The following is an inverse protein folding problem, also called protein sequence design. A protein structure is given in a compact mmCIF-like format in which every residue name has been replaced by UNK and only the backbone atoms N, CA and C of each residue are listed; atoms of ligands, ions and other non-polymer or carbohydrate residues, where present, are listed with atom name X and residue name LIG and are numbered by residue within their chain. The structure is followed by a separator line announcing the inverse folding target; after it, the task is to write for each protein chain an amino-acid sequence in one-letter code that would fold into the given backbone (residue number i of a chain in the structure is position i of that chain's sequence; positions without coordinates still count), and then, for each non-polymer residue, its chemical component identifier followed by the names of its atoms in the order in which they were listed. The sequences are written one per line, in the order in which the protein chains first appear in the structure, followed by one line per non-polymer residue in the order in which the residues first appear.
data_IF_836874229313
#
_entry.id   IF_836874229313
#
_cell.length_a   1.000
_cell.length_b   1.000
_cell.length_c   1.000
_cell.angle_alpha   90.00
_cell.angle_beta   90.00
_cell.angle_gamma   90.00
#
_symmetry.space_group_name_H-M   'P 1'
#
loop_
_entity.id
_entity.type
_entity.pdbx_description
1 polymer ?
#
# COMPACT_ATOMS: atom_id res chain seq x y z
N UNK A 1 12.83 -6.76 -8.04
CA UNK A 1 12.52 -5.27 -7.57
C UNK A 1 11.82 -5.75 -5.77
N UNK A 2 11.64 -5.10 -5.16
CA UNK A 2 11.23 -4.85 -4.10
C UNK A 2 10.22 -3.56 -4.06
N UNK A 3 9.45 -3.88 -3.75
CA UNK A 3 8.88 -2.43 -3.39
C UNK A 3 8.07 -2.77 -2.11
N UNK A 4 8.01 -1.66 -1.16
CA UNK A 4 7.92 -1.22 0.22
C UNK A 4 6.46 -0.19 0.08
N UNK A 5 5.63 -1.58 0.78
CA UNK A 5 4.57 0.24 1.28
C UNK A 5 5.10 0.43 2.94
N UNK A 6 5.29 2.10 2.83
CA UNK A 6 5.88 2.88 3.69
C UNK A 6 5.23 2.80 4.86
N UNK A 7 3.91 3.05 4.70
CA UNK A 7 2.90 3.20 6.06
C UNK A 7 2.63 2.09 6.70
N UNK A 8 2.55 0.70 6.15
CA UNK A 8 2.41 -0.81 6.79
C UNK A 8 3.50 -1.33 7.11
N UNK A 9 4.95 -0.69 6.62
CA UNK A 9 5.87 -1.21 7.23
C UNK A 9 6.26 0.00 8.37
N UNK A 10 6.44 0.84 8.34
CA UNK A 10 6.41 1.99 9.55
C UNK A 10 5.68 1.37 10.64
N UNK A 11 4.25 1.01 10.51
CA UNK A 11 3.28 0.97 11.51
C UNK A 11 3.08 -0.93 11.77
N UNK A 12 3.79 -1.16 11.56
CA UNK A 12 4.27 -2.69 11.61
C UNK A 12 5.75 -2.54 12.43
N UNK A 13 6.34 -1.59 12.55
CA UNK A 13 7.55 -1.24 13.41
C UNK A 13 7.20 -0.44 14.52
N UNK A 14 6.57 0.36 14.58
CA UNK A 14 5.61 1.09 15.75
C UNK A 14 4.79 0.14 16.64
N UNK A 15 4.17 -1.04 15.65
CA UNK A 15 3.24 -1.48 16.69
C UNK A 15 4.16 -2.94 17.16
N UNK A 16 4.81 -3.37 16.62
CA UNK A 16 6.17 -4.00 17.15
C UNK A 16 7.03 -3.70 18.15
N UNK A 17 7.36 -2.55 18.67
CA UNK A 17 8.13 -1.50 19.31
C UNK A 17 7.32 -0.72 20.77
N UNK A 18 6.07 -0.94 20.82
CA UNK A 18 5.28 -0.05 21.33
C UNK A 18 5.27 0.14 22.92
N UNK A 19 6.00 -0.73 23.38
CA UNK A 19 6.49 -0.66 24.25
C UNK A 19 7.45 0.67 24.40
N UNK A 20 8.66 0.49 23.81
CA UNK A 20 9.64 1.22 23.49
C UNK A 20 9.21 2.74 23.09
N UNK A 21 8.42 3.13 22.45
CA UNK A 21 7.81 3.94 21.97
C UNK A 21 6.89 4.68 22.70
N UNK A 22 6.07 4.27 23.82
CA UNK A 22 5.58 4.70 24.60
C UNK A 22 5.95 4.83 25.78
N UNK A 23 7.53 4.38 25.91
CA UNK A 23 8.33 5.12 26.82
C UNK A 23 9.14 6.54 26.57
N UNK A 24 9.10 6.98 25.10
CA UNK A 24 9.58 8.00 24.69
C UNK A 24 8.96 9.59 25.21
N UNK A 25 10.09 10.04 25.86
CA UNK A 25 9.68 11.36 26.65
C UNK A 25 9.13 12.50 25.74
N UNK A 26 9.94 12.52 24.41
CA UNK A 26 9.99 13.73 23.46
C UNK A 26 9.80 13.38 22.01
N UNK A 27 9.34 13.90 21.23
CA UNK A 27 9.11 13.69 19.42
C UNK A 27 10.56 13.20 18.93
N UNK A 28 11.93 13.68 19.55
CA UNK A 28 13.00 13.56 18.79
C UNK A 28 13.04 12.22 19.42
N UNK A 29 13.42 11.91 20.17
CA UNK A 29 13.24 10.23 20.96
C UNK A 29 12.42 9.33 20.18
N UNK A 30 11.75 9.68 20.06
CA UNK A 30 10.52 8.36 19.50
C UNK A 30 11.39 8.17 17.74
N UNK A 31 11.21 9.48 17.20
CA UNK A 31 12.63 9.97 15.87
C UNK A 31 13.06 8.89 15.67
N UNK A 32 14.31 8.94 16.83
CA UNK A 32 16.05 8.33 16.45
C UNK A 32 15.25 6.61 16.45
N UNK A 33 14.51 6.46 17.36
CA UNK A 33 13.67 4.66 17.58
C UNK A 33 13.13 4.43 16.49
N UNK A 34 12.08 5.42 16.09
CA UNK A 34 11.74 4.78 14.64
C UNK A 34 12.41 5.00 13.01
N UNK A 35 13.07 5.88 13.27
CA UNK A 35 14.72 5.70 12.63
C UNK A 35 15.25 4.56 12.27
N UNK A 36 15.61 4.27 13.56
CA UNK A 36 16.54 2.93 13.54
C UNK A 36 16.04 1.82 12.94
N UNK A 37 14.51 1.66 13.99
CA UNK A 37 13.72 0.47 13.56
C UNK A 37 13.70 0.24 12.00
N UNK A 38 12.83 1.41 11.35
CA UNK A 38 12.52 1.53 9.86
C UNK A 38 13.84 1.14 8.98
N UNK A 39 14.96 1.60 9.63
CA UNK A 39 16.26 1.40 8.33
C UNK A 39 16.66 0.44 9.04
N UNK A 40 16.92 -0.64 9.87
CA UNK A 40 17.15 -1.66 10.16
C UNK A 40 16.38 -2.98 9.39
N UNK A 41 14.85 -2.86 9.35
CA UNK A 41 13.58 -3.53 8.95
C UNK A 41 13.75 -3.38 7.18
N UNK A 42 14.17 -2.22 6.65
CA UNK A 42 14.41 -2.11 4.83
C UNK A 42 15.41 -2.66 4.75
N UNK A 43 16.95 -2.60 5.44
CA UNK A 43 18.20 -3.54 5.19
C UNK A 43 17.97 -4.93 5.55
N UNK A 44 16.96 -5.11 6.42
CA UNK A 44 16.90 -6.71 6.28
C UNK A 44 15.96 -7.35 5.45
N UNK A 45 15.35 -6.72 4.81
CA UNK A 45 14.46 -6.85 3.21
C UNK A 45 14.97 -6.95 2.50
N UNK A 46 16.28 -6.29 2.14
CA UNK A 46 17.53 -5.97 1.22
C UNK A 46 18.40 -7.22 1.15
N UNK A 47 18.59 -7.66 1.62
CA UNK A 47 19.70 -8.96 2.50
C UNK A 47 18.65 -9.83 2.50
N UNK A 48 17.38 -10.25 2.95
CA UNK A 48 17.09 -11.58 2.78
C UNK A 48 16.06 -11.84 1.23
N UNK A 49 15.84 -10.76 0.60
CA UNK A 49 15.11 -10.98 -1.00
C UNK A 49 15.93 -10.27 -2.02
N UNK A 50 16.85 -9.72 -1.59
CA UNK A 50 17.83 -9.21 -3.29
C UNK A 50 18.42 -10.50 -4.05
N UNK A 51 18.71 -11.71 -3.56
CA UNK A 51 19.10 -13.03 -4.30
C UNK A 51 18.15 -13.30 -5.35
N UNK A 52 16.73 -13.06 -5.15
CA UNK A 52 15.72 -13.56 -6.21
C UNK A 52 14.88 -12.67 -6.43
N UNK A 53 15.18 -11.39 -5.97
CA UNK A 53 14.05 -10.20 -6.52
C UNK A 53 14.93 -8.90 -7.04
N UNK A 54 16.06 -9.05 -7.07
CA UNK A 54 16.75 -7.69 -7.07
C UNK A 54 17.49 -6.99 -6.36
N UNK A 55 18.13 -5.75 -6.42
CA UNK A 55 18.69 -5.23 -5.34
C UNK A 55 17.40 -3.46 -5.70
N UNK A 56 17.05 -3.95 -6.51
CA UNK A 56 16.06 -2.97 -6.87
C UNK A 56 15.16 -2.11 -6.00
N UNK A 57 15.16 -1.57 -4.60
CA UNK A 57 14.17 -1.02 -3.92
C UNK A 57 13.43 0.39 -4.19
N UNK A 58 12.07 -0.18 -4.13
CA UNK A 58 10.99 1.41 -4.35
C UNK A 58 10.04 1.45 -3.13
N UNK A 59 10.03 2.88 -2.59
CA UNK A 59 9.14 2.76 -1.21
C UNK A 59 7.74 3.35 -2.01
N UNK A 60 6.57 3.13 -2.17
CA UNK A 60 5.72 3.86 -1.71
C UNK A 60 4.94 4.35 -0.67
N UNK A 61 4.68 5.61 -0.84
CA UNK A 61 4.08 6.12 0.53
C UNK A 61 2.77 7.02 0.10
N UNK A 62 1.91 7.39 0.98
CA UNK A 62 0.46 8.08 0.71
C UNK A 62 1.14 9.20 0.69
N UNK A 63 0.13 10.05 -0.47
CA UNK A 63 0.58 11.26 -0.65
C UNK A 63 -0.83 12.27 0.25
N UNK A 64 -0.37 13.67 0.38
CA UNK A 64 -1.51 14.11 0.98
C UNK A 64 -2.80 14.27 -0.05
N UNK A 65 -4.15 14.39 0.70
CA UNK A 65 -5.12 14.36 0.18
C UNK A 65 -5.70 12.68 -0.45
N UNK A 66 -6.93 12.30 -0.79
CA UNK A 66 -7.12 10.82 -1.07
C UNK A 66 -8.29 11.24 -2.36
N UNK A 67 -7.71 10.47 -3.59
CA UNK A 67 -8.84 10.32 -4.65
C UNK A 67 -10.38 9.61 -3.84
N UNK A 68 -10.25 8.45 -3.47
CA UNK A 68 -11.58 8.06 -3.09
C UNK A 68 -12.26 8.76 -2.35
N UNK A 69 -11.31 9.08 -1.21
CA UNK A 69 -12.52 10.20 -0.47
C UNK A 69 -13.27 11.26 -1.04
N UNK A 70 -12.71 11.89 -2.63
CA UNK A 70 -12.93 12.40 -3.09
C UNK A 70 -14.78 12.09 -3.45
N UNK A 71 -14.72 11.12 -4.39
CA UNK A 71 -15.57 10.53 -4.53
C UNK A 71 -16.51 9.70 -3.68
N UNK A 72 -16.00 8.95 -2.47
CA UNK A 72 -16.70 8.71 -1.14
C UNK A 72 -16.24 8.88 0.15
N UNK A 73 -16.52 10.17 0.60
CA UNK A 73 -16.14 10.86 2.18
C UNK A 73 -16.61 10.09 3.10
N UNK A 74 -16.93 9.05 2.93
CA UNK A 74 -17.07 7.51 4.00
C UNK A 74 -15.91 7.05 4.19
N UNK A 75 -15.26 6.66 3.35
CA UNK A 75 -14.00 6.46 3.12
C UNK A 75 -12.96 6.38 3.56
N UNK A 76 -12.43 5.35 4.81
CA UNK A 76 -11.56 5.55 5.97
C UNK A 76 -12.06 6.12 6.72
N UNK A 77 -13.19 6.59 7.59
CA UNK A 77 -13.46 7.50 7.90
C UNK A 77 -13.65 7.33 9.49
N UNK A 78 -13.26 5.97 9.89
CA UNK A 78 -13.61 5.51 10.99
C UNK A 78 -12.40 5.16 11.69
N UNK A 79 -11.12 4.70 10.93
CA UNK A 79 -10.27 5.04 11.58
C UNK A 79 -9.98 5.93 12.14
N UNK A 80 -9.89 6.81 12.72
CA UNK A 80 -9.88 8.33 13.10
C UNK A 80 -9.93 8.03 15.01
N UNK A 81 -11.22 7.01 15.11
CA UNK A 81 -12.05 6.92 16.37
C UNK A 81 -10.72 5.52 16.34
N UNK A 82 -10.73 4.88 15.80
CA UNK A 82 -9.32 3.32 15.97
C UNK A 82 -8.08 4.20 16.61
N UNK A 83 -7.49 5.27 15.82
CA UNK A 83 -6.15 6.20 15.97
C UNK A 83 -5.99 6.10 17.84
N UNK A 84 -7.50 7.09 18.07
CA UNK A 84 -7.24 7.06 18.90
C UNK A 84 -7.74 6.41 20.70
N UNK A 85 -8.01 5.48 20.62
CA UNK A 85 -8.31 4.21 21.32
C UNK A 85 -7.26 3.43 21.49
N UNK A 86 -6.09 3.65 21.05
CA UNK A 86 -4.51 3.01 20.43
C UNK A 86 -4.10 3.41 21.52
N UNK A 87 -3.77 4.21 22.25
CA UNK A 87 -3.15 4.63 23.37
C UNK A 87 -1.37 5.25 22.67
N UNK A 88 -1.56 5.40 21.68
CA UNK A 88 -0.18 5.82 21.10
C UNK A 88 -0.04 7.25 20.76
N UNK A 89 1.15 7.73 20.57
CA UNK A 89 0.64 9.56 20.25
C UNK A 89 1.14 9.66 18.82
N UNK A 90 -0.24 9.64 18.41
CA UNK A 90 -0.25 9.84 16.91
C UNK A 90 0.44 10.96 16.10
N UNK A 91 0.44 11.88 16.85
CA UNK A 91 1.68 13.12 16.35
C UNK A 91 2.97 12.96 16.08
N UNK A 92 3.75 12.29 17.16
CA UNK A 92 4.85 11.59 17.02
C UNK A 92 4.82 10.59 16.57
N UNK A 93 4.10 9.85 16.10
CA UNK A 93 4.36 9.01 14.71
C UNK A 93 4.34 9.32 13.43
N UNK A 94 3.56 9.85 12.98
CA UNK A 94 3.19 11.28 12.27
C UNK A 94 4.36 12.02 11.43
N UNK A 95 5.02 12.77 12.85
CA UNK A 95 5.96 13.55 12.05
C UNK A 95 7.32 12.43 12.05
N UNK A 96 7.28 11.38 12.60
CA UNK A 96 8.26 10.63 12.81
C UNK A 96 8.38 10.14 11.28
N UNK A 97 7.19 9.79 10.75
CA UNK A 97 7.10 8.78 9.03
C UNK A 97 7.47 10.16 8.10
N UNK A 98 7.27 11.45 8.77
CA UNK A 98 7.10 12.64 7.87
C UNK A 98 9.05 12.71 7.92
N UNK A 99 9.25 12.85 8.45
CA UNK A 99 11.14 13.13 8.46
C UNK A 99 11.79 12.00 8.18
N UNK A 100 11.41 10.70 8.17
CA UNK A 100 12.25 9.58 7.34
C UNK A 100 12.05 9.44 6.03
N UNK A 101 10.28 9.91 5.59
CA UNK A 101 10.22 10.17 4.20
C UNK A 101 11.05 10.91 3.13
N UNK A 102 11.25 12.40 3.95
CA UNK A 102 12.34 13.21 3.86
C UNK A 102 13.84 12.92 3.89
N UNK A 103 14.09 12.59 4.90
CA UNK A 103 15.43 11.74 4.89
C UNK A 103 16.02 10.16 3.87
N UNK A 104 14.83 9.70 3.41
CA UNK A 104 14.88 8.68 2.48
C UNK A 104 14.90 9.38 1.28
N UNK A 105 14.32 10.15 0.63
CA UNK A 105 14.07 11.28 -0.40
C UNK A 105 15.35 11.58 -0.66
N UNK A 106 16.30 12.12 0.20
CA UNK A 106 17.54 12.76 -0.21
C UNK A 106 19.07 12.48 0.35
N UNK A 107 18.72 11.25 1.51
CA UNK A 107 19.85 10.85 1.63
C UNK A 107 20.04 9.47 1.72
N UNK A 108 18.85 8.63 0.93
CA UNK A 108 19.32 6.99 0.78
C UNK A 108 18.90 6.72 -0.81
N UNK A 109 19.55 5.51 -0.72
CA UNK A 109 19.68 5.51 -2.45
C UNK A 109 18.60 4.58 -3.10
N UNK A 110 17.36 4.59 -2.39
CA UNK A 110 15.78 4.60 -2.60
C UNK A 110 14.88 5.11 -3.35
N UNK A 111 14.37 5.22 -4.31
CA UNK A 111 13.09 6.12 -5.01
C UNK A 111 12.20 6.04 -3.70
N UNK A 112 11.63 7.21 -3.27
CA UNK A 112 10.10 7.35 -2.40
C UNK A 112 9.22 8.12 -3.70
N UNK A 113 8.65 6.99 -4.38
CA UNK A 113 7.43 8.00 -4.51
C UNK A 113 6.26 8.04 -3.92
N UNK A 114 5.74 8.91 -3.35
CA UNK A 114 4.65 10.15 -2.72
C UNK A 114 4.22 10.83 -4.15
N UNK A 115 2.68 11.29 -3.89
CA UNK A 115 2.01 11.57 -4.88
C UNK A 115 0.97 12.36 -4.65
N UNK A 116 0.42 13.77 -4.68
CA UNK A 116 -1.26 14.22 -4.36
C UNK A 116 -2.15 13.29 -4.38
N UNK A 117 -3.00 13.16 -3.91
CA UNK A 117 -4.06 12.48 -3.81
C UNK A 117 -4.35 10.68 -3.98
N UNK A 118 -2.60 9.82 -3.93
CA UNK A 118 -2.68 8.76 -4.02
C UNK A 118 -1.87 8.03 -2.62
N UNK A 119 -2.47 6.59 -2.60
CA UNK A 119 -2.06 5.85 -1.46
C UNK A 119 -0.94 5.24 -2.46
N UNK A 120 -0.42 4.79 -1.34
CA UNK A 120 0.98 4.04 -1.40
C UNK A 120 0.76 2.80 -2.37
N UNK A 121 -0.24 2.10 -1.63
CA UNK A 121 -1.18 0.68 -3.04
C UNK A 121 -1.58 0.69 -4.45
N UNK A 122 -2.07 1.97 -4.42
CA UNK A 122 -2.19 2.71 -5.75
C UNK A 122 -0.58 2.59 -6.68
N UNK A 123 0.38 3.49 -6.34
CA UNK A 123 1.76 3.32 -6.05
C UNK A 123 1.96 2.07 -6.60
N UNK A 124 2.14 1.19 -5.84
CA UNK A 124 2.19 -0.36 -6.16
C UNK A 124 1.62 -0.69 -7.19
N UNK A 125 0.40 -0.64 -7.40
CA UNK A 125 -0.43 -1.37 -8.09
C UNK A 125 -0.16 -0.85 -9.67
N UNK A 126 0.08 0.65 -9.78
CA UNK A 126 -0.02 0.84 -10.91
C UNK A 126 1.88 0.74 -11.70
N UNK A 127 2.70 0.43 -10.29
CA UNK A 127 4.53 -0.07 -10.69
C UNK A 127 4.43 -1.50 -11.18
N UNK A 128 3.58 -2.49 -10.54
CA UNK A 128 3.57 -3.84 -10.84
C UNK A 128 2.64 -3.78 -12.23
N UNK A 129 2.05 -3.11 -12.81
CA UNK A 129 1.09 -3.08 -13.90
C UNK A 129 2.24 -2.74 -15.24
N UNK A 130 3.38 -2.16 -15.01
CA UNK A 130 3.95 -1.37 -15.61
C UNK A 130 4.69 -2.73 -17.33
N UNK A 131 4.25 -2.16 -17.83
CA UNK A 131 5.05 -3.05 -19.03
C UNK A 131 6.84 -3.35 -19.16
N UNK A 132 6.66 -4.46 -18.78
CA UNK A 132 8.22 -4.83 -18.50
C UNK A 132 9.13 -4.02 -19.81
N UNK A 133 9.92 -3.73 -19.74
CA UNK A 133 10.42 -2.55 -20.61
C UNK A 133 11.33 -3.70 -21.53
N UNK A 134 10.22 -4.45 -22.76
CA UNK A 134 11.11 -5.45 -23.66
C UNK A 134 9.83 -5.00 -24.74
N UNK A 135 10.12 -4.31 -25.73
CA UNK A 135 9.93 -4.46 -27.27
C UNK A 135 9.11 -3.02 -27.79
N UNK A 136 9.06 -1.86 -28.47
CA UNK A 136 8.77 -1.30 -29.12
C UNK A 136 6.99 -1.25 -29.11
N UNK A 137 6.40 -2.34 -28.58
CA UNK A 137 4.89 -2.04 -29.01
C UNK A 137 4.13 -1.48 -27.93
N UNK A 138 3.52 -0.59 -28.00
CA UNK A 138 2.25 0.13 -27.36
C UNK A 138 1.19 -1.21 -26.78
N UNK A 139 1.42 -2.20 -25.99
CA UNK A 139 0.72 -3.13 -25.82
C UNK A 139 -0.26 -2.71 -24.61
N UNK A 140 -1.32 -2.87 -24.42
CA UNK A 140 -2.60 -2.87 -23.91
C UNK A 140 -2.30 -2.45 -22.51
N UNK A 141 -2.09 -1.09 -21.68
CA UNK A 141 -1.61 -1.30 -20.18
C UNK A 141 -2.36 -1.58 -19.28
N UNK A 142 -2.97 -2.68 -19.67
CA UNK A 142 -4.16 -3.21 -18.56
C UNK A 142 -3.38 -5.25 -19.12
N UNK A 143 -3.10 -5.50 -20.30
CA UNK A 143 -2.79 -6.64 -20.26
C UNK A 143 -1.70 -7.48 -19.35
N UNK A 144 -2.16 -8.66 -19.09
CA UNK A 144 -1.42 -9.19 -18.29
C UNK A 144 -0.05 -9.07 -17.96
N UNK A 145 1.15 -9.07 -17.66
CA UNK A 145 2.59 -9.18 -18.53
C UNK A 145 2.79 -10.21 -19.11
N UNK A 146 3.34 -10.25 -19.95
CA UNK A 146 3.35 -11.45 -21.42
C UNK A 146 4.43 -12.16 -21.04
N UNK A 147 4.97 -13.51 -20.73
CA UNK A 147 5.52 -14.85 -20.50
C UNK A 147 6.68 -14.39 -21.16
N UNK A 148 7.40 -13.13 -22.01
CA UNK A 148 8.62 -13.36 -23.27
C UNK A 148 9.77 -12.40 -22.21
N UNK A 149 10.30 -13.13 -22.12
CA UNK A 149 12.08 -12.77 -21.27
C UNK A 149 12.25 -12.85 -19.97
N UNK A 150 13.55 -12.69 -19.48
CA UNK A 150 13.88 -12.87 -18.38
C UNK A 150 13.73 -11.86 -17.19
N UNK A 151 12.11 -11.79 -17.04
CA UNK A 151 11.31 -10.41 -15.91
C UNK A 151 11.64 -10.51 -15.18
N UNK A 152 11.99 -9.43 -14.77
CA UNK A 152 11.96 -9.15 -13.09
C UNK A 152 10.97 -9.80 -12.22
N UNK A 153 11.56 -10.10 -11.44
CA UNK A 153 10.25 -11.03 -10.61
C UNK A 153 10.07 -9.26 -9.17
N UNK A 154 8.66 -9.37 -8.61
CA UNK A 154 8.70 -8.53 -8.09
C UNK A 154 8.28 -8.15 -6.55
N UNK A 155 8.73 -8.39 -5.78
CA UNK A 155 8.35 -8.67 -4.29
C UNK A 155 7.47 -7.01 -3.94
N UNK A 156 6.13 -7.71 -3.26
CA UNK A 156 5.82 -6.54 -2.92
C UNK A 156 5.87 -6.52 -0.83
N UNK A 157 6.19 -6.04 0.07
CA UNK A 157 6.43 -5.58 1.25
C UNK A 157 5.47 -5.00 1.81
N UNK A 158 4.34 -5.80 2.17
CA UNK A 158 3.00 -5.32 2.85
C UNK A 158 2.27 -6.04 3.87
N UNK A 159 1.14 -6.39 4.67
CA UNK A 159 0.36 -6.85 5.21
C UNK A 159 -0.87 -6.94 4.34
N UNK A 160 -0.96 -5.75 3.66
CA UNK A 160 -2.73 -5.51 3.18
C UNK A 160 -3.03 -6.59 2.10
N UNK A 161 -4.31 -6.96 2.50
CA UNK A 161 -4.94 -8.26 1.88
C UNK A 161 -5.13 -7.61 0.24
N UNK A 162 -5.23 -6.44 0.17
CA UNK A 162 -5.70 -6.09 -1.24
C UNK A 162 -4.71 -6.09 -2.05
N UNK A 163 -3.39 -6.10 -1.50
CA UNK A 163 -2.34 -6.57 -2.63
C UNK A 163 -2.37 -7.99 -3.46
N UNK A 164 -3.07 -8.73 -2.81
CA UNK A 164 -3.61 -10.04 -3.23
C UNK A 164 -4.22 -9.81 -4.58
N UNK A 165 -5.05 -9.01 -5.70
CA UNK A 165 -5.31 -8.75 -6.20
C UNK A 165 -3.48 -8.14 -7.81
N UNK A 166 -2.71 -8.00 -7.07
CA UNK A 166 -1.47 -8.19 -7.74
C UNK A 166 -0.84 -9.33 -7.99
N UNK A 167 -1.04 -10.11 -7.50
CA UNK A 167 0.06 -11.65 -7.28
C UNK A 167 -0.41 -12.15 -8.76
N UNK A 168 0.86 -12.91 -8.90
CA UNK A 168 0.60 -13.13 -10.70
C UNK A 168 1.97 -14.36 -10.26
N UNK A 169 2.68 -15.13 -11.64
CA UNK A 169 3.49 -16.06 -11.20
C UNK A 169 5.01 -15.31 -11.21
N UNK A 170 4.96 -13.73 -11.23
CA UNK A 170 6.07 -12.78 -11.01
C UNK A 170 6.09 -12.08 -9.80
N UNK A 171 4.78 -12.27 -9.42
CA UNK A 171 4.20 -10.81 -8.34
C UNK A 171 3.91 -11.91 -7.06
N UNK A 172 4.93 -11.33 -6.11
CA UNK A 172 4.59 -12.32 -4.92
C UNK A 172 4.79 -10.97 -3.36
N UNK A 173 3.77 -11.30 -2.57
CA UNK A 173 3.95 -10.77 -1.30
C UNK A 173 4.35 -11.03 -0.16
N UNK A 174 5.23 -10.39 0.17
CA UNK A 174 5.71 -10.88 1.72
C UNK A 174 4.95 -9.65 3.34
N UNK A 175 4.52 -10.47 4.15
CA UNK A 175 3.99 -9.76 5.12
C UNK A 175 4.85 -9.32 6.53
N UNK A 176 5.23 -8.05 6.51
CA UNK A 176 5.91 -7.60 7.56
C UNK A 176 5.03 -8.09 9.03
N UNK A 177 3.58 -8.29 9.13
CA UNK A 177 3.28 -8.92 10.54
C UNK A 177 3.24 -10.21 10.55
N UNK A 178 2.95 -11.16 9.42
CA UNK A 178 3.58 -12.73 10.05
C UNK A 178 4.57 -13.16 9.75
N UNK A 179 5.42 -12.24 8.91
CA UNK A 179 7.06 -12.47 8.32
C UNK A 179 6.91 -13.80 7.44
N UNK A 180 6.31 -13.96 6.67
CA UNK A 180 5.87 -14.87 5.95
C UNK A 180 5.50 -14.54 4.51
N UNK A 181 5.48 -15.08 3.56
CA UNK A 181 4.52 -15.23 1.95
C UNK A 181 3.37 -15.19 2.26
N UNK A 182 2.76 -14.48 1.67
CA UNK A 182 0.76 -14.12 1.68
C UNK A 182 0.77 -14.91 0.46
N UNK A 183 0.01 -15.84 0.87
CA UNK A 183 -0.77 -17.23 -0.01
C UNK A 183 -2.33 -16.10 -0.40
N UNK A 184 -2.65 -16.24 -1.58
CA UNK A 184 -4.24 -16.31 -1.94
C UNK A 184 -4.74 -17.78 -2.12
N UNK A 185 -5.86 -17.63 -0.83
CA UNK A 185 -6.98 -18.71 -0.19
C UNK A 185 -7.95 -18.92 -1.85
N UNK A 186 -7.51 -20.89 -1.98
CA UNK A 186 -8.77 -21.04 -3.07
C UNK A 186 -9.98 -20.49 -3.17
N UNK A 187 -10.55 -19.83 -4.27
CA UNK A 187 -11.88 -19.50 -4.44
C UNK A 187 -12.01 -17.79 -4.12
N UNK A 188 -10.47 -17.09 -3.46
CA UNK A 188 -10.25 -15.49 -3.36
C UNK A 188 -10.93 -14.90 -4.76
N UNK A 189 -11.75 -13.86 -4.97
CA UNK A 189 -11.63 -13.46 -5.72
C UNK A 189 -12.16 -11.76 -5.54
N UNK A 190 -11.78 -10.64 -6.70
CA UNK A 190 -12.06 -9.13 -5.76
C UNK A 190 -13.78 -9.11 -5.99
N UNK A 191 -14.59 -9.61 -6.44
CA UNK A 191 -15.89 -9.67 -6.61
C UNK A 191 -16.58 -10.61 -5.07
N UNK A 192 -16.15 -10.81 -4.22
CA UNK A 192 -16.28 -11.17 -3.14
C UNK A 192 -16.30 -9.64 -1.88
N UNK A 193 -15.14 -9.01 -2.34
CA UNK A 193 -14.58 -7.81 -2.13
C UNK A 193 -16.00 -6.53 -2.03
N UNK A 194 -15.91 -6.87 -3.71
CA UNK A 194 -16.80 -6.02 -4.22
C UNK A 194 -18.51 -5.81 -3.43
N UNK A 195 -18.93 -6.98 -3.10
CA UNK A 195 -20.03 -7.33 -3.11
C UNK A 195 -20.52 -7.13 -1.07
N UNK A 196 -19.18 -7.55 -0.75
CA UNK A 196 -19.29 -7.92 1.09
C UNK A 196 -19.04 -6.03 1.18
N UNK A 197 -17.96 -5.51 0.68
CA UNK A 197 -17.33 -4.34 1.43
C UNK A 197 -16.09 -4.54 1.60
N UNK A 198 -15.66 -3.32 2.46
CA UNK A 198 -14.81 -3.52 3.39
C UNK A 198 -14.51 -2.71 4.52
N UNK A 199 -14.88 -2.84 5.58
CA UNK A 199 -14.74 -2.80 6.97
C UNK A 199 -13.74 -1.77 7.25
N UNK A 200 -12.89 -2.44 6.98
CA UNK A 200 -11.37 -2.04 7.12
C UNK A 200 -11.04 -0.57 6.64
N UNK A 201 -11.82 -0.58 5.42
CA UNK A 201 -11.70 0.91 4.31
C UNK A 201 -12.90 1.92 4.44
N UNK A 202 -13.56 1.23 5.36
CA UNK A 202 -15.24 2.30 5.57
C UNK A 202 -16.32 1.82 4.47
N UNK A 203 -16.09 1.17 3.31
CA UNK A 203 -16.63 0.78 2.27
C UNK A 203 -17.72 -0.61 2.82
N UNK A 204 -19.21 0.07 2.90
CA UNK A 204 -19.84 -0.66 3.38
C UNK A 204 -20.25 -1.79 1.96
N UNK A 205 -21.38 -3.14 1.99
CA UNK A 205 -21.74 -4.06 1.48
C UNK A 205 -22.88 -3.49 0.41
N UNK A 206 -23.20 -4.25 -0.87
CA UNK A 206 -24.09 -3.33 -1.67
C UNK A 206 -24.81 -3.21 -1.59
N UNK A 207 -25.59 -3.91 0.12
CA UNK A 207 -26.87 -3.72 0.42
C UNK A 207 -27.43 -2.53 1.41
N UNK A 208 -25.98 -1.82 2.30
CA UNK A 208 -25.38 -1.05 3.34
C UNK A 208 -25.77 0.11 3.15
N UNK A 209 -26.30 1.70 3.79
CA UNK A 209 -25.96 2.86 3.30
C UNK A 209 -24.77 3.40 3.11
N UNK A 210 -24.43 3.89 2.42
CA UNK A 210 -22.62 5.11 2.26
C UNK A 210 -22.07 4.96 3.57
N UNK A 211 -23.05 5.66 5.00
CA UNK A 211 -22.91 5.78 5.86
C UNK A 211 -22.69 5.01 7.43
N UNK A 212 -22.59 3.48 6.82
CA UNK A 212 -22.70 2.27 7.63
C UNK A 212 -21.85 2.20 8.92
N UNK A 213 -20.44 2.82 8.59
CA UNK A 213 -20.05 2.10 9.58
C UNK A 213 -19.51 4.02 10.35
N UNK A 214 -20.23 5.02 9.89
CA UNK A 214 -20.29 6.75 10.43
C UNK A 214 -21.13 6.79 11.58
N UNK A 215 -22.61 6.37 11.37
CA UNK A 215 -23.87 6.11 11.99
C UNK A 215 -24.32 5.07 12.99
N UNK A 216 -24.65 5.44 13.59
CA UNK A 216 -25.59 3.62 14.66
C UNK A 216 -26.44 3.17 13.59
N UNK A 217 -26.47 2.14 13.62
CA UNK A 217 -27.08 1.57 12.77
C UNK A 217 -28.35 0.64 13.55
N UNK A 218 -29.91 0.41 12.96
CA UNK A 218 -30.79 0.03 13.64
C UNK A 218 -30.38 -1.45 13.43
N UNK A 219 -30.16 -1.86 13.18
CA UNK A 219 -30.11 -3.42 12.47
C UNK A 219 -28.51 -4.05 11.96
N UNK A 220 -28.49 -5.37 11.77
CA UNK A 220 -27.42 -5.62 11.51
C UNK A 220 -27.33 -5.90 9.58
N UNK A 221 -26.29 -5.45 9.33
CA UNK A 221 -25.98 -6.10 7.83
C UNK A 221 -26.54 -6.88 7.13
N UNK A 222 -27.15 -6.48 6.05
CA UNK A 222 -27.78 -7.83 4.80
C UNK A 222 -26.78 -8.60 4.54
N UNK A 223 -26.87 -9.80 4.83
CA UNK A 223 -26.07 -10.89 4.69
C UNK A 223 -25.69 -11.03 3.09
N UNK A 224 -24.87 -11.15 2.39
CA UNK A 224 -24.39 -11.70 0.89
C UNK A 224 -23.94 -12.79 0.57
N UNK A 225 -24.97 -13.32 0.39
CA UNK A 225 -24.56 -14.78 -0.06
C UNK A 225 -23.65 -15.23 -1.50
N UNK A 226 -22.85 -16.42 -0.97
CA UNK A 226 -21.96 -17.17 -2.03
C UNK A 226 -22.58 -16.76 -3.38
N UNK A 227 -24.34 -16.57 -3.85
CA UNK A 227 -25.19 -17.09 -5.14
C UNK A 227 -25.33 -15.51 -5.54
N UNK A 228 -25.46 -14.33 -4.72
CA UNK A 228 -24.97 -12.98 -4.97
C UNK A 228 -23.62 -12.57 -5.25
N UNK A 229 -22.72 -13.12 -4.79
CA UNK A 229 -21.12 -12.71 -5.27
C UNK A 229 -21.39 -13.57 -6.65
N UNK A 230 -21.52 -14.60 -7.07
CA UNK A 230 -21.20 -15.40 -8.46
C UNK A 230 -22.11 -13.95 -8.98
N UNK A 231 -23.82 -13.96 -8.97
CA UNK A 231 -23.88 -12.53 -9.87
C UNK A 231 -23.73 -11.57 -9.67
N UNK A 232 -22.90 -10.65 -8.77
CA UNK A 232 -22.43 -9.67 -9.37
C UNK A 232 -21.06 -10.09 -9.76
N UNK A 233 -20.60 -10.84 -9.92
CA UNK A 233 -18.94 -11.07 -10.12
C UNK A 233 -19.77 -11.43 -12.01
N UNK A 234 -20.61 -11.97 -12.25
CA UNK A 234 -21.73 -12.31 -14.07
C UNK A 234 -21.51 -10.95 -14.51
N UNK A 235 -22.23 -10.16 -13.69
CA UNK A 235 -23.04 -8.99 -14.05
C UNK A 235 -21.65 -7.74 -14.05
N UNK A 236 -20.71 -7.81 -13.49
CA UNK A 236 -19.30 -7.01 -13.85
C UNK A 236 -18.74 -7.33 -14.80
N UNK A 237 -18.55 -8.83 -15.56
CA UNK A 237 -17.80 -9.22 -16.17
C UNK A 237 -18.23 -9.11 -18.19
N UNK A 238 -19.65 -9.00 -17.81
CA UNK A 238 -20.54 -8.98 -18.64
C UNK A 238 -21.37 -7.54 -19.08
N UNK A 239 -20.75 -6.76 -17.82
CA UNK A 239 -20.95 -5.00 -18.01
C UNK A 239 -22.53 -4.63 -18.23
N UNK A 240 -23.77 -5.66 -17.33
CA UNK A 240 -24.52 -5.71 -16.80
C UNK A 240 -25.07 -5.06 -15.74
N UNK A 241 -24.37 -4.61 -15.01
CA UNK A 241 -24.99 -4.57 -13.54
C UNK A 241 -25.85 -3.31 -13.31
N UNK A 242 -25.90 -2.19 -14.58
CA UNK A 242 -27.01 -0.97 -14.05
C UNK A 242 -28.93 -2.26 -14.51
N UNK A 243 -28.36 -3.07 -15.13
CA UNK A 243 -29.69 -4.28 -15.80
C UNK A 243 -30.07 -5.10 -15.63
N UNK A 244 -29.12 -5.42 -14.12
CA UNK A 244 -29.73 -7.11 -13.66
C UNK A 244 -29.93 -6.16 -12.10
N UNK A 245 -29.24 -5.45 -11.64
CA UNK A 245 -29.58 -4.78 -10.00
C UNK A 245 -30.34 -3.83 -10.24
N UNK A 246 -31.31 -3.69 -9.27
CA UNK A 246 -32.21 -2.02 -9.10
C UNK A 246 -30.74 -1.15 -8.85
N UNK A 247 -31.46 0.04 -9.18
CA UNK A 247 -30.69 1.23 -9.32
C UNK A 247 -29.62 1.67 -8.40
N UNK A 248 -30.23 1.32 -6.82
CA UNK A 248 -29.98 1.61 -5.70
C UNK A 248 -28.50 0.65 -5.62
N UNK A 249 -28.29 -0.82 -5.51
CA UNK A 249 -27.89 -1.85 -5.48
C UNK A 249 -26.62 -1.73 -6.50
N UNK A 250 -27.14 -1.36 -7.50
CA UNK A 250 -26.20 -1.20 -8.90
C UNK A 250 -24.82 0.22 -8.88
N UNK A 251 -25.69 1.43 -7.80
CA UNK A 251 -24.86 2.64 -7.81
C UNK A 251 -23.82 1.75 -6.90
N UNK A 252 -24.14 1.20 -5.56
CA UNK A 252 -23.44 0.62 -4.58
C UNK A 252 -22.63 -0.35 -5.14
N UNK A 253 -22.79 -1.18 -6.09
CA UNK A 253 -22.02 -1.94 -6.52
C UNK A 253 -20.73 -1.30 -7.30
N UNK A 254 -20.74 -0.38 -8.38
CA UNK A 254 -19.77 1.13 -8.95
C UNK A 254 -19.29 1.10 -7.61
N UNK A 255 -19.72 2.41 -6.62
CA UNK A 255 -18.85 2.08 -5.66
C UNK A 255 -17.97 1.60 -4.66
N UNK A 256 -18.42 0.42 -5.08
CA UNK A 256 -17.29 -0.43 -4.43
C UNK A 256 -16.37 -0.92 -5.02
N UNK A 257 -16.56 -1.36 -6.26
CA UNK A 257 -15.38 -1.47 -7.39
C UNK A 257 -14.43 -0.38 -7.24
N UNK A 258 -14.89 1.58 -7.99
CA UNK A 258 -14.06 2.24 -7.36
C UNK A 258 -13.26 1.95 -6.20
N UNK A 259 -13.69 1.96 -4.93
CA UNK A 259 -13.60 1.61 -4.07
C UNK A 259 -12.05 0.67 -3.82
N UNK A 260 -12.55 -0.75 -3.83
CA UNK A 260 -11.79 -1.55 -3.97
C UNK A 260 -11.05 -2.43 -4.92
N UNK A 261 -11.03 -2.00 -5.98
CA UNK A 261 -10.60 -2.64 -7.37
C UNK A 261 -9.06 -1.75 -8.10
N UNK A 262 -8.18 -2.43 -7.98
CA UNK A 262 -6.92 -1.40 -7.65
C UNK A 262 -6.86 -1.66 -9.52
N UNK A 263 -7.69 -1.87 -10.47
CA UNK A 263 -8.04 -1.95 -12.09
C UNK A 263 -8.54 -0.35 -12.05
N UNK A 264 -9.12 -0.54 -11.27
CA UNK A 264 -9.59 1.22 -11.25
C UNK A 264 -9.25 2.61 -10.59
N UNK A 265 -8.31 2.58 -10.29
CA UNK A 265 -7.33 3.60 -10.15
C UNK A 265 -7.26 4.48 -11.14
N UNK A 266 -7.45 6.23 -11.09
CA UNK A 266 -7.89 7.03 -12.20
C UNK A 266 -6.79 7.43 -13.34
N UNK A 267 -6.92 7.10 -14.76
CA UNK A 267 -5.54 6.90 -15.19
C UNK A 267 -5.06 8.12 -15.42
N UNK A 268 -5.39 9.39 -14.59
CA UNK A 268 -4.15 10.42 -14.55
C UNK A 268 -3.33 10.30 -13.78
N UNK A 269 -3.26 9.35 -13.11
CA UNK A 269 -2.28 8.63 -12.12
C UNK A 269 -1.13 8.00 -12.55
N UNK A 270 -1.22 7.41 -13.98
CA UNK A 270 -0.66 6.67 -13.98
C UNK A 270 0.77 6.68 -14.55
N UNK A 271 0.93 8.24 -15.76
CA UNK A 271 1.72 8.92 -15.75
C UNK A 271 2.93 8.99 -15.17
N UNK A 272 2.05 10.19 -14.12
CA UNK A 272 3.23 10.52 -12.67
C UNK A 272 3.62 9.63 -11.99
N UNK A 273 3.17 8.30 -11.85
CA UNK A 273 3.74 7.38 -10.65
C UNK A 273 4.70 7.23 -11.59
N UNK A 274 4.66 6.19 -12.97
CA UNK A 274 5.74 5.85 -13.69
C UNK A 274 7.15 7.04 -13.84
N UNK A 275 7.05 8.14 -14.31
CA UNK A 275 7.46 9.55 -14.70
C UNK A 275 8.43 9.64 -13.12
N UNK A 276 7.78 9.85 -12.00
CA UNK A 276 8.42 9.56 -10.64
C UNK A 276 9.44 8.75 -10.61
N UNK A 277 9.65 7.90 -10.97
CA UNK A 277 10.39 5.97 -11.06
C UNK A 277 11.25 6.38 -12.08
N UNK A 278 11.18 6.88 -13.06
CA UNK A 278 12.01 6.63 -14.67
C UNK A 278 12.80 8.02 -14.60
N UNK A 279 12.29 9.52 -13.71
CA UNK A 279 12.67 10.51 -13.51
C UNK A 279 13.82 10.74 -11.98
N UNK A 280 13.87 9.61 -11.76
CA UNK A 280 14.17 9.17 -10.44
C UNK A 280 16.07 9.40 -10.74
N UNK A 281 16.87 10.54 -9.59
CA UNK A 281 17.89 10.80 -9.55
C UNK A 281 18.12 10.65 -8.45
N UNK A 282 19.32 9.77 -7.84
CA UNK A 282 20.43 9.70 -7.07
C UNK A 282 20.54 10.91 -6.14
N UNK A 283 20.18 11.54 -4.76
CA UNK A 283 20.55 12.77 -4.40
C UNK A 283 21.29 12.08 -3.18
N UNK A 284 21.11 11.18 -2.80
CA UNK A 284 21.89 10.21 -1.40
C UNK A 284 23.09 9.77 -1.92
N UNK A 285 24.43 9.63 -0.84
CA UNK A 285 25.51 9.21 -0.89
C UNK A 285 25.87 8.23 0.21
N UNK A 286 26.62 7.72 0.51
CA UNK A 286 27.36 6.72 1.41
C UNK A 286 27.99 7.76 2.34
N UNK A 287 28.68 9.18 1.79
CA UNK A 287 29.25 10.32 2.76
C UNK A 287 28.24 10.88 3.06
N UNK A 288 27.01 11.36 2.91
CA UNK A 288 26.02 12.20 3.57
C UNK A 288 25.59 10.93 4.18
N UNK A 289 25.31 10.01 4.38
CA UNK A 289 24.38 9.09 5.00
C UNK A 289 25.98 8.88 6.48
N UNK A 290 26.71 8.96 6.16
CA UNK A 290 27.86 8.45 6.97
C UNK A 290 28.07 9.81 8.47
N UNK A 291 27.77 11.07 7.18
CA UNK A 291 27.85 12.91 7.98
C UNK A 291 26.68 12.48 8.96
N UNK A 292 25.30 12.03 8.78
CA UNK A 292 24.01 12.08 9.10
C UNK A 292 23.75 11.34 10.41
N UNK A 293 24.22 9.61 9.83
CA UNK A 293 24.48 8.81 11.20
C UNK A 293 25.52 9.19 12.43
N UNK A 294 26.84 10.13 12.32
CA UNK A 294 27.35 10.37 12.60
C UNK A 294 27.20 11.72 13.87
N UNK A 295 26.53 12.77 13.17
CA UNK A 295 25.60 13.58 13.81
C UNK A 295 24.52 13.10 14.72
N UNK A 296 24.14 11.83 14.62
CA UNK A 296 23.14 11.66 15.01
C UNK A 296 23.13 10.55 16.34
N UNK A 297 24.68 10.48 16.28
CA UNK A 297 25.41 9.01 17.18
C UNK A 297 24.59 7.91 16.85
N UNK A 298 24.58 7.63 15.63
CA UNK A 298 23.74 5.89 15.46
C UNK A 298 24.65 4.96 14.99
N UNK A 299 25.63 4.65 15.75
CA UNK A 299 26.82 4.00 15.56
C UNK A 299 26.55 3.12 14.72
N UNK A 300 25.28 2.23 15.26
CA UNK A 300 24.77 1.04 14.38
C UNK A 300 24.32 0.50 13.37
N UNK A 301 23.94 1.96 12.84
CA UNK A 301 23.61 2.62 11.20
C UNK A 301 24.62 2.68 10.68
N UNK A 302 25.42 3.29 11.08
CA UNK A 302 27.31 3.64 10.87
C UNK A 302 28.24 2.31 10.59
N UNK A 303 27.82 1.23 11.45
CA UNK A 303 28.40 -0.17 10.96
C UNK A 303 27.84 -0.42 10.02
N UNK A 304 26.28 -0.30 9.58
CA UNK A 304 26.12 -1.08 8.17
C UNK A 304 26.12 -0.39 6.95
N UNK A 305 26.89 1.08 7.17
CA UNK A 305 26.86 2.11 5.93
C UNK A 305 26.79 1.27 4.49
N UNK A 306 27.68 0.19 4.64
CA UNK A 306 28.02 -0.50 3.19
C UNK A 306 26.63 -1.35 2.79
N UNK A 307 25.32 -2.20 3.56
CA UNK A 307 24.51 -2.22 3.43
C UNK A 307 23.56 -1.59 2.50
N UNK A 308 23.65 -0.28 2.79
CA UNK A 308 22.56 0.58 2.11
C UNK A 308 22.76 0.88 0.40
#
# INVERSE_FOLDING_TARGET
MILIDFSNVALANVFALSREFSLAEDQKQFTKIFRHALLQTILSYKNKFSKVYGTDIVIAADGKGNWRKQEFPEYKASRAKARDQSGLNWDYVFAAMDTMKEEIRTLYPWPIIELPELEGDDVIAILVKRPAVASDAVTDFFAPAGDSGPAQRTLIISADGDMKQLHSKRVQQWSPMTRDFVSIKDGWTIYEKIAKGDSGDGVPNIYSDDDWFTKPQPSRAKAVSKKLISEVHQAITSGTVDKVFPADVARRIHRNINMVDMNHIPKRFHVPVLESLDKYELKGSKHLMMEHFMQLGASQLLARLDEF
#
